data_IF_523163049161
#
_entry.id   IF_523163049161
#
_cell.length_a   1.000
_cell.length_b   1.000
_cell.length_c   1.000
_cell.angle_alpha   90.00
_cell.angle_beta   90.00
_cell.angle_gamma   90.00
#
_symmetry.space_group_name_H-M   'P 1'
#
loop_
_entity.id
_entity.type
_entity.pdbx_description
1 polymer ?
#
# COMPACT_ATOMS: atom_id res chain seq x y z
N UNK A 1 -11.35 5.26 -8.44
CA UNK A 1 -11.09 4.92 -6.92
C UNK A 1 -10.44 5.47 -5.98
N UNK A 2 -11.12 6.06 -4.70
CA UNK A 2 -10.24 6.30 -3.71
C UNK A 2 -9.55 5.01 -2.69
N UNK A 3 -7.96 5.62 -2.41
CA UNK A 3 -7.05 4.67 -1.34
C UNK A 3 -7.34 4.66 -0.01
N UNK A 4 -7.98 3.72 0.52
CA UNK A 4 -8.31 3.32 2.23
C UNK A 4 -7.21 3.44 3.06
N UNK A 5 -7.37 4.71 4.05
CA UNK A 5 -6.58 4.54 5.03
C UNK A 5 -6.24 3.64 6.03
N UNK A 6 -8.08 2.93 6.31
CA UNK A 6 -7.70 1.90 7.16
C UNK A 6 -6.76 0.85 6.57
N UNK A 7 -6.59 0.46 5.25
CA UNK A 7 -5.84 -0.69 4.57
C UNK A 7 -5.03 -0.07 3.23
N UNK A 8 -3.97 0.52 4.18
CA UNK A 8 -3.25 1.09 3.54
C UNK A 8 -1.49 0.62 3.80
N UNK A 9 -0.65 -0.08 2.83
CA UNK A 9 0.56 -1.10 3.03
C UNK A 9 1.37 -0.14 1.72
N UNK A 10 0.99 0.29 1.32
CA UNK A 10 2.37 1.48 0.34
C UNK A 10 3.04 2.15 0.84
N UNK A 11 4.11 1.89 1.60
CA UNK A 11 4.96 2.51 2.57
C UNK A 11 6.48 2.00 1.45
N UNK A 12 7.50 2.76 1.78
CA UNK A 12 8.79 2.50 1.35
C UNK A 12 9.56 0.98 1.67
N UNK A 13 8.54 0.64 3.22
CA UNK A 13 8.91 -0.29 3.93
C UNK A 13 8.19 -1.74 3.77
N UNK A 14 7.41 -1.55 3.19
CA UNK A 14 5.94 -1.92 3.06
C UNK A 14 5.58 -3.23 4.26
N UNK A 15 5.80 -2.05 5.23
CA UNK A 15 5.59 -2.75 6.84
C UNK A 15 6.66 -3.68 7.36
N UNK A 16 7.78 -3.81 6.68
CA UNK A 16 9.24 -4.97 6.95
C UNK A 16 9.43 -4.29 8.16
N UNK A 17 9.66 -5.54 9.11
CA UNK A 17 10.34 -5.37 10.40
C UNK A 17 11.55 -6.16 10.62
N UNK A 18 11.02 -7.61 10.15
CA UNK A 18 11.78 -9.04 10.38
C UNK A 18 11.35 -10.19 9.77
N UNK A 19 12.36 -10.53 8.81
CA UNK A 19 11.42 -12.07 8.61
C UNK A 19 10.66 -12.65 8.93
N UNK A 20 9.29 -13.00 8.37
CA UNK A 20 8.43 -13.85 8.81
C UNK A 20 7.89 -14.75 8.08
N UNK A 21 6.56 -15.86 8.79
CA UNK A 21 6.62 -17.25 8.09
C UNK A 21 6.03 -17.02 6.36
N UNK A 22 5.41 -15.46 6.25
CA UNK A 22 4.36 -15.23 5.30
C UNK A 22 5.44 -14.51 4.33
N UNK A 23 6.49 -13.60 4.76
CA UNK A 23 7.26 -12.87 4.40
C UNK A 23 8.77 -13.31 4.93
N UNK A 24 9.67 -14.15 4.45
CA UNK A 24 10.92 -14.83 5.20
C UNK A 24 11.72 -13.51 4.58
N UNK A 25 11.89 -13.24 3.48
CA UNK A 25 13.12 -12.14 2.83
C UNK A 25 12.20 -11.03 2.84
N UNK A 26 13.39 -9.62 2.60
CA UNK A 26 12.59 -8.30 2.18
C UNK A 26 11.89 -8.26 1.59
N UNK A 27 12.46 -9.08 0.04
CA UNK A 27 12.34 -9.35 -1.32
C UNK A 27 11.32 -9.90 -1.80
N UNK A 28 10.22 -10.48 -0.77
CA UNK A 28 8.97 -11.31 -0.33
C UNK A 28 7.73 -9.73 -0.13
N UNK A 29 8.65 -8.40 -0.12
CA UNK A 29 7.55 -7.62 0.22
C UNK A 29 6.58 -6.90 -0.64
N UNK A 30 5.66 -7.27 -0.48
CA UNK A 30 4.21 -6.64 -1.32
C UNK A 30 3.87 -5.59 -1.03
N UNK A 31 3.83 -4.60 -1.76
CA UNK A 31 2.79 -3.41 -1.54
C UNK A 31 1.57 -3.42 -1.49
N UNK A 32 0.47 -3.23 -0.47
CA UNK A 32 -0.89 -3.02 -1.22
C UNK A 32 -1.76 -2.28 -0.70
N UNK A 33 -2.85 -1.76 -1.37
CA UNK A 33 -3.74 -1.18 -0.49
C UNK A 33 -5.10 -1.09 -1.42
N UNK A 34 -6.19 -1.01 -0.48
CA UNK A 34 -7.81 -1.15 -0.81
C UNK A 34 -8.35 0.40 -1.16
N UNK A 35 -8.66 0.06 -2.73
CA UNK A 35 -8.92 0.75 -3.16
C UNK A 35 -10.76 0.99 -2.53
N UNK A 36 -11.61 2.11 -2.36
CA UNK A 36 -13.34 2.28 -1.64
C UNK A 36 -13.94 3.60 -2.80
N UNK A 37 -15.15 3.20 -2.48
CA UNK A 37 -16.19 4.39 -2.70
C UNK A 37 -15.40 5.56 -2.22
N UNK A 38 -15.44 6.45 -3.28
CA UNK A 38 -14.95 7.89 -2.81
C UNK A 38 -15.86 8.70 -2.26
N UNK A 39 -15.18 9.57 -1.39
CA UNK A 39 -16.03 10.00 -0.06
C UNK A 39 -16.80 11.26 -0.40
N UNK A 40 -18.13 11.05 -1.06
CA UNK A 40 -18.82 12.52 -2.12
C UNK A 40 -18.47 13.73 -1.33
N UNK A 41 -18.01 13.80 -0.33
CA UNK A 41 -17.50 15.51 0.32
C UNK A 41 -16.39 16.48 -1.06
N UNK A 42 -15.91 15.03 -1.79
CA UNK A 42 -14.87 15.80 -2.75
C UNK A 42 -15.83 16.15 -3.82
N UNK A 43 -16.43 17.34 -4.52
CA UNK A 43 -16.31 17.29 -5.92
C UNK A 43 -16.30 16.89 -7.15
N UNK A 44 -14.74 16.60 -7.05
CA UNK A 44 -14.19 15.52 -8.35
C UNK A 44 -15.04 14.04 -7.73
N UNK A 45 -15.16 13.74 -6.65
CA UNK A 45 -15.55 12.56 -6.19
C UNK A 45 -16.81 11.80 -6.78
N UNK A 46 -17.99 12.61 -6.94
CA UNK A 46 -19.11 12.72 -7.72
C UNK A 46 -18.86 11.78 -8.87
N UNK A 47 -18.22 12.51 -9.77
CA UNK A 47 -18.17 11.88 -11.43
C UNK A 47 -17.39 10.00 -10.76
N UNK A 48 -16.68 9.84 -9.85
CA UNK A 48 -15.59 9.10 -9.78
C UNK A 48 -16.61 7.91 -8.77
N UNK A 49 -17.47 8.33 -7.84
CA UNK A 49 -18.80 7.14 -7.32
C UNK A 49 -19.24 6.39 -8.16
N UNK A 50 -19.89 7.25 -9.59
CA UNK A 50 -20.58 6.63 -10.12
C UNK A 50 -19.58 5.26 -11.33
N UNK A 51 -18.55 5.63 -11.55
CA UNK A 51 -17.78 4.99 -12.01
C UNK A 51 -17.32 3.67 -11.34
N UNK A 52 -16.72 4.10 -9.63
CA UNK A 52 -16.46 3.34 -8.86
C UNK A 52 -18.05 1.99 -8.55
N UNK A 53 -18.89 2.39 -8.76
CA UNK A 53 -20.32 1.43 -8.47
C UNK A 53 -19.95 0.55 -9.57
N UNK A 54 -19.65 1.23 -11.03
CA UNK A 54 -19.73 0.18 -11.97
C UNK A 54 -18.81 -0.69 -12.39
N UNK A 55 -17.20 -0.07 -11.69
CA UNK A 55 -15.87 -0.93 -11.66
C UNK A 55 -16.29 -2.03 -10.78
N UNK A 56 -16.84 -1.75 -9.74
CA UNK A 56 -16.85 -2.11 -8.47
C UNK A 56 -17.66 -3.95 -9.09
N UNK A 57 -18.51 -3.90 -9.75
CA UNK A 57 -20.12 -4.86 -10.17
C UNK A 57 -19.10 -5.37 -11.45
N UNK A 58 -18.49 -4.94 -11.98
CA UNK A 58 -17.66 -5.41 -13.24
C UNK A 58 -16.50 -6.19 -12.38
N UNK A 59 -15.69 -5.95 -11.05
CA UNK A 59 -14.68 -6.58 -10.54
C UNK A 59 -15.24 -7.91 -10.35
N UNK A 60 -16.62 -7.58 -9.32
CA UNK A 60 -16.89 -8.43 -8.72
C UNK A 60 -17.72 -9.60 -9.98
N UNK A 61 -18.04 -8.98 -10.85
CA UNK A 61 -18.47 -10.01 -12.08
C UNK A 61 -16.98 -11.36 -13.03
N UNK A 62 -16.38 -10.33 -13.17
CA UNK A 62 -15.02 -11.11 -13.52
C UNK A 62 -14.51 -11.83 -12.96
N UNK A 63 -14.59 -12.04 -11.27
CA UNK A 63 -14.60 -13.00 -10.08
C UNK A 63 -15.38 -13.88 -10.40
N UNK A 64 -16.65 -13.73 -11.09
CA UNK A 64 -17.54 -14.65 -11.50
C UNK A 64 -17.55 -15.64 -12.40
N UNK A 65 -17.19 -15.03 -13.02
CA UNK A 65 -17.21 -15.56 -14.66
C UNK A 65 -15.46 -16.84 -14.84
N UNK A 66 -14.53 -16.88 -13.98
CA UNK A 66 -13.36 -17.54 -13.74
C UNK A 66 -13.50 -17.77 -12.80
N UNK A 67 -14.38 -18.43 -12.12
CA UNK A 67 -14.39 -18.90 -10.35
C UNK A 67 -14.32 -20.56 -10.96
N UNK A 68 -13.38 -20.83 -9.47
CA UNK A 68 -13.64 -22.90 -9.78
C UNK A 68 -15.29 -23.42 -9.46
N UNK A 69 -15.54 -24.23 -10.48
CA UNK A 69 -17.22 -24.47 -10.24
C UNK A 69 -16.92 -25.24 -8.27
N UNK A 70 -18.39 -25.00 -8.34
CA UNK A 70 -18.36 -25.56 -6.43
C UNK A 70 -17.42 -24.62 -5.27
N UNK A 71 -16.40 -24.07 -5.27
CA UNK A 71 -15.53 -23.22 -4.67
C UNK A 71 -16.46 -21.75 -4.03
N UNK A 72 -16.57 -21.96 -2.88
CA UNK A 72 -17.23 -20.69 -2.18
C UNK A 72 -16.39 -19.54 -1.90
N UNK A 73 -15.22 -20.29 -1.32
CA UNK A 73 -14.16 -19.10 -0.62
C UNK A 73 -13.17 -18.29 -1.50
N UNK A 74 -13.72 -17.26 -1.85
CA UNK A 74 -13.17 -15.91 -2.67
C UNK A 74 -11.82 -14.96 -1.96
N UNK A 75 -11.15 -14.73 -1.97
CA UNK A 75 -10.09 -14.10 -2.06
C UNK A 75 -9.37 -12.97 -2.83
N UNK A 76 -8.61 -11.32 -2.56
CA UNK A 76 -8.00 -11.05 -2.84
C UNK A 76 -7.84 -10.00 -4.22
N UNK A 77 -9.10 -9.70 -4.56
CA UNK A 77 -9.46 -8.80 -5.23
C UNK A 77 -10.47 -7.69 -4.73
N UNK A 78 -11.70 -8.08 -5.89
CA UNK A 78 -13.08 -7.51 -4.92
C UNK A 78 -13.59 -8.07 -3.77
N UNK A 79 -13.79 -7.55 -2.70
CA UNK A 79 -14.29 -8.01 -1.36
C UNK A 79 -15.68 -6.88 -1.28
N UNK A 80 -16.60 -7.54 -0.50
CA UNK A 80 -17.99 -6.60 0.25
C UNK A 80 -19.35 -7.52 -1.16
N UNK A 81 -20.19 -7.31 -0.27
CA UNK A 81 -21.72 -7.16 -1.11
C UNK A 81 -22.16 -5.91 -2.10
N UNK A 82 -21.67 -4.94 -1.81
CA UNK A 82 -21.86 -3.63 -2.65
C UNK A 82 -20.95 -2.74 -3.10
N UNK A 83 -20.65 -1.96 -3.82
CA UNK A 83 -19.87 -1.15 -3.79
C UNK A 83 -19.70 0.19 -2.42
N UNK A 84 -20.77 0.30 -1.79
CA UNK A 84 -20.49 0.98 -0.61
C UNK A 84 -19.54 0.54 0.28
N UNK A 85 -20.34 -0.86 1.03
CA UNK A 85 -19.28 -1.66 1.65
C UNK A 85 -18.17 -2.41 1.07
N UNK A 86 -17.31 -2.33 -0.05
CA UNK A 86 -17.10 -2.70 -1.04
C UNK A 86 -15.29 -2.68 -1.30
N UNK A 87 -14.72 -3.65 -1.31
CA UNK A 87 -13.35 -3.02 -1.84
C UNK A 87 -12.34 -3.50 -2.81
N UNK A 88 -12.02 -3.09 -3.76
CA UNK A 88 -10.78 -3.58 -4.52
C UNK A 88 -9.27 -3.38 -4.04
N UNK A 89 -8.63 -4.28 -4.11
CA UNK A 89 -7.55 -4.52 -3.39
C UNK A 89 -6.56 -4.72 -4.56
N UNK A 90 -5.81 -3.82 -4.48
CA UNK A 90 -4.84 -4.10 -5.33
C UNK A 90 -2.91 -4.23 -5.03
N UNK A 91 -2.17 -4.81 -5.58
CA UNK A 91 -1.16 -5.15 -4.67
C UNK A 91 0.12 -4.49 -5.96
N UNK A 92 1.50 -4.57 -5.64
CA UNK A 92 2.74 -4.40 -6.29
C UNK A 92 4.07 -4.98 -5.70
N UNK A 93 4.38 -5.71 -6.06
CA UNK A 93 5.95 -6.38 -5.96
C UNK A 93 7.08 -5.59 -5.77
N UNK A 94 7.65 -4.96 -4.49
CA UNK A 94 8.80 -3.98 -4.47
C UNK A 94 9.63 -4.22 -4.99
N UNK A 95 10.26 -5.49 -5.22
CA UNK A 95 11.81 -6.64 -6.23
C UNK A 95 10.78 -7.02 -7.03
N UNK A 96 11.81 -7.18 -8.01
CA UNK A 96 11.64 -8.16 -9.11
C UNK A 96 13.24 -8.94 -9.03
N UNK A 97 12.92 -10.15 -9.81
CA UNK A 97 14.02 -10.87 -10.12
C UNK A 97 14.72 -10.64 -11.03
N UNK A 98 15.68 -10.69 -11.05
CA UNK A 98 16.82 -10.14 -12.29
C UNK A 98 17.04 -11.42 -13.47
N UNK A 99 16.60 -11.56 -14.23
CA UNK A 99 17.07 -11.97 -15.04
C UNK A 99 19.00 -11.93 -15.55
N UNK A 100 19.70 -13.13 -16.16
CA UNK A 100 20.63 -13.04 -16.10
C UNK A 100 21.66 -11.90 -17.14
N UNK A 101 20.67 -11.32 -18.10
CA UNK A 101 20.57 -10.42 -19.00
C UNK A 101 20.56 -8.96 -18.28
N UNK A 102 19.76 -8.76 -17.08
CA UNK A 102 19.75 -7.41 -16.68
C UNK A 102 20.00 -7.15 -15.33
N UNK A 103 21.53 -7.76 -15.03
CA UNK A 103 21.93 -7.52 -13.83
C UNK A 103 22.55 -6.26 -13.19
N UNK A 104 23.20 -5.42 -14.33
CA UNK A 104 23.79 -4.08 -14.05
C UNK A 104 23.41 -3.40 -13.94
N UNK A 105 21.69 -3.08 -13.74
CA UNK A 105 21.03 -1.86 -13.49
C UNK A 105 20.15 -2.09 -12.42
N UNK A 106 20.64 -3.39 -12.06
CA UNK A 106 20.12 -3.85 -10.47
C UNK A 106 20.83 -3.12 -8.78
N UNK A 107 21.86 -2.48 -8.85
CA UNK A 107 22.59 -2.06 -7.79
C UNK A 107 22.28 -0.48 -7.69
N UNK A 108 22.32 0.25 -8.76
CA UNK A 108 21.90 1.71 -8.72
C UNK A 108 20.49 1.97 -8.16
N UNK A 109 19.39 1.41 -8.25
CA UNK A 109 17.89 1.47 -7.46
C UNK A 109 18.17 1.24 -5.97
N UNK A 110 19.20 0.55 -5.61
CA UNK A 110 19.05 0.11 -4.06
C UNK A 110 19.71 1.16 -3.00
N UNK A 111 21.08 1.39 -3.50
CA UNK A 111 21.55 2.70 -3.23
C UNK A 111 20.54 3.87 -2.90
N UNK A 112 19.82 4.15 -3.61
CA UNK A 112 19.13 5.65 -3.52
C UNK A 112 17.45 5.53 -2.26
N UNK A 113 17.06 3.91 -2.18
CA UNK A 113 16.30 3.11 -1.06
C UNK A 113 16.46 3.89 0.19
N UNK A 114 15.50 4.72 0.40
CA UNK A 114 15.27 5.12 1.89
C UNK A 114 15.18 3.74 2.63
N UNK A 115 15.93 3.88 4.20
CA UNK A 115 15.96 3.27 4.96
C UNK A 115 15.08 3.55 6.29
N UNK A 116 13.59 3.25 5.62
CA UNK A 116 12.83 3.97 6.84
C UNK A 116 12.52 3.14 8.07
N UNK A 117 13.23 2.18 8.52
CA UNK A 117 13.51 1.69 9.95
C UNK A 117 14.92 0.79 9.16
N UNK A 118 15.27 0.10 11.13
CA UNK A 118 16.76 -0.55 11.31
C UNK A 118 16.70 -1.74 10.86
N UNK A 119 15.27 -2.39 10.69
CA UNK A 119 15.06 -3.35 9.62
C UNK A 119 15.49 -3.71 8.04
N UNK A 120 14.62 -2.94 8.14
CA UNK A 120 14.99 -2.65 6.45
C UNK A 120 16.23 -1.95 6.21
N UNK A 121 16.90 -1.40 7.19
CA UNK A 121 18.55 -0.78 6.60
C UNK A 121 19.21 -1.87 7.19
N UNK A 122 19.21 -3.20 7.65
CA UNK A 122 19.92 -4.09 8.08
C UNK A 122 19.63 -5.34 6.78
N UNK A 123 18.55 -5.49 6.25
CA UNK A 123 17.55 -5.79 4.89
C UNK A 123 18.12 -5.70 3.78
N UNK A 124 18.20 -4.46 3.31
CA UNK A 124 19.20 -3.48 2.64
C UNK A 124 20.66 -3.94 2.34
N UNK A 125 21.25 -3.79 3.78
CA UNK A 125 22.58 -4.14 3.67
C UNK A 125 23.13 -5.51 3.39
N UNK A 126 22.61 -6.63 4.04
CA UNK A 126 21.98 -7.98 3.58
C UNK A 126 22.34 -8.22 1.69
N UNK A 127 21.21 -7.67 1.75
CA UNK A 127 20.82 -7.55 -0.04
C UNK A 127 22.24 -7.20 -0.88
N UNK A 128 22.79 -6.13 -0.38
CA UNK A 128 23.70 -5.06 -0.94
C UNK A 128 25.28 -6.00 -0.76
N UNK A 129 25.30 -6.86 0.40
CA UNK A 129 26.40 -7.86 0.62
C UNK A 129 26.18 -9.30 -0.64
N UNK A 130 25.25 -9.60 -0.94
CA UNK A 130 25.51 -10.29 -1.75
C UNK A 130 25.83 -10.52 -3.36
N UNK A 131 26.91 -11.41 -3.32
CA UNK A 131 28.09 -11.07 -4.26
C UNK A 131 27.00 -10.90 -5.84
N UNK A 132 25.87 -11.51 -5.70
CA UNK A 132 24.73 -11.45 -7.60
C UNK A 132 23.47 -11.54 -6.60
N UNK A 133 23.36 -10.04 -6.93
CA UNK A 133 22.09 -9.10 -6.73
C UNK A 133 21.04 -10.17 -7.43
N UNK A 134 19.97 -10.88 -6.93
CA UNK A 134 19.44 -11.46 -7.51
C UNK A 134 17.75 -10.99 -7.52
N UNK A 135 17.80 -9.91 -7.37
CA UNK A 135 16.83 -8.77 -7.12
C UNK A 135 17.05 -7.50 -7.39
N UNK A 136 16.47 -6.79 -8.01
CA UNK A 136 16.34 -5.47 -8.22
C UNK A 136 14.83 -4.70 -7.33
N UNK A 137 14.70 -3.63 -7.66
CA UNK A 137 14.17 -2.52 -6.58
C UNK A 137 12.92 -2.57 -7.87
N UNK A 138 11.81 -2.68 -7.37
CA UNK A 138 10.53 -2.08 -8.69
C UNK A 138 9.88 -0.86 -7.95
N UNK A 139 9.98 0.32 -8.50
CA UNK A 139 9.68 1.41 -7.74
C UNK A 139 7.60 1.38 -8.02
N UNK A 140 6.88 1.64 -7.58
CA UNK A 140 5.80 1.46 -7.67
C UNK A 140 5.76 2.62 -9.06
N UNK A 141 4.48 2.20 -9.94
CA UNK A 141 4.39 3.43 -10.90
C UNK A 141 3.67 4.07 -10.78
N UNK A 142 3.62 5.27 -9.46
CA UNK A 142 2.45 6.30 -9.40
C UNK A 142 2.76 7.39 -9.68
N UNK A 143 2.24 8.27 -10.23
CA UNK A 143 2.25 9.38 -10.78
C UNK A 143 0.98 11.09 -9.99
N UNK A 144 1.88 11.45 -9.52
CA UNK A 144 1.28 13.12 -9.26
C UNK A 144 0.67 13.68 -10.38
N UNK A 145 -0.32 14.42 -10.23
CA UNK A 145 -0.89 15.23 -11.20
C UNK A 145 0.04 16.25 -11.85
N UNK A 146 1.14 16.46 -11.83
CA UNK A 146 1.94 16.82 -12.77
C UNK A 146 2.81 15.49 -13.36
N UNK A 147 2.24 14.47 -13.74
CA UNK A 147 2.49 13.36 -14.13
C UNK A 147 4.35 13.03 -13.97
N UNK A 148 4.86 13.29 -12.83
CA UNK A 148 6.01 12.80 -12.11
C UNK A 148 5.69 11.83 -11.38
N UNK A 149 6.57 10.75 -11.57
CA UNK A 149 6.63 9.75 -10.56
C UNK A 149 7.03 10.10 -9.03
N UNK A 150 6.43 9.82 -8.36
CA UNK A 150 6.46 9.80 -6.67
C UNK A 150 7.43 9.18 -6.10
N UNK A 151 8.08 10.15 -5.23
CA UNK A 151 9.11 9.31 -4.89
C UNK A 151 8.64 8.24 -3.69
N UNK A 152 9.54 6.82 -3.30
CA UNK A 152 8.68 5.97 -2.13
C UNK A 152 8.61 6.04 -1.27
N UNK A 153 9.25 7.49 -0.58
CA UNK A 153 9.10 8.08 0.65
C UNK A 153 8.01 9.11 0.47
N UNK A 154 7.52 9.35 -0.28
CA UNK A 154 6.65 9.66 -0.26
C UNK A 154 5.00 9.01 -0.71
N UNK A 155 5.05 7.99 -0.60
CA UNK A 155 3.61 7.33 -0.89
C UNK A 155 2.48 7.22 0.01
N UNK A 156 3.04 6.96 1.52
CA UNK A 156 2.11 7.02 2.06
C UNK A 156 1.08 8.87 2.21
N UNK A 157 2.29 9.71 2.02
CA UNK A 157 2.01 11.33 2.07
C UNK A 157 0.86 11.39 0.77
N UNK A 158 1.16 10.91 -0.11
CA UNK A 158 0.87 11.43 -1.60
C UNK A 158 -0.54 10.13 -2.07
N UNK A 159 -0.50 8.81 -1.28
CA UNK A 159 -1.31 8.21 -2.68
C UNK A 159 -2.52 8.03 -1.18
N UNK A 160 -2.37 8.04 0.11
CA UNK A 160 -3.33 7.27 1.65
C UNK A 160 -4.74 8.78 1.44
N UNK A 161 -5.79 8.21 1.21
CA UNK A 161 -6.93 9.03 0.93
C UNK A 161 -6.93 9.85 -0.11
N UNK A 162 -5.94 9.22 -1.74
CA UNK A 162 -5.50 10.27 -2.72
C UNK A 162 -7.02 9.20 -3.83
N UNK A 163 -7.90 10.24 -4.14
CA UNK A 163 -8.39 9.29 -5.48
C UNK A 163 -7.56 9.30 -6.27
N UNK A 164 -7.37 8.11 -7.12
CA UNK A 164 -6.72 7.76 -8.10
C UNK A 164 -7.02 6.77 -9.36
N UNK A 165 -6.62 6.90 -10.58
CA UNK A 165 -7.25 6.05 -11.81
C UNK A 165 -5.72 4.81 -11.52
N UNK A 166 -6.36 3.51 -11.40
CA UNK A 166 -5.07 2.48 -11.32
C UNK A 166 -5.34 1.95 -12.25
N UNK A 167 -4.34 1.56 -13.10
CA UNK A 167 -4.53 0.49 -14.34
C UNK A 167 -3.57 -0.79 -13.97
N UNK A 168 -3.75 -2.49 -13.98
CA UNK A 168 -3.70 -3.55 -13.03
C UNK A 168 -3.87 -4.76 -13.73
N UNK A 169 -3.28 -5.46 -13.71
CA UNK A 169 -3.47 -7.22 -14.45
C UNK A 169 -4.21 -7.55 -13.32
N UNK A 170 -4.91 -8.86 -13.63
CA UNK A 170 -5.52 -9.37 -12.97
C UNK A 170 -4.95 -11.09 -12.79
N UNK A 171 -4.26 -11.54 -12.11
CA UNK A 171 -4.28 -13.02 -12.05
C UNK A 171 -5.37 -14.22 -11.55
N UNK A 172 -5.49 -15.29 -11.28
CA UNK A 172 -6.85 -15.94 -10.85
C UNK A 172 -5.85 -17.26 -10.71
N UNK A 173 -5.62 -17.50 -9.28
CA UNK A 173 -5.22 -19.19 -8.99
C UNK A 173 -6.17 -19.82 -7.97
N UNK A 174 -6.29 -20.98 -8.66
CA UNK A 174 -7.35 -21.55 -7.92
C UNK A 174 -6.67 -22.91 -6.98
N UNK A 175 -7.33 -22.77 -5.93
CA UNK A 175 -6.50 -24.08 -4.89
C UNK A 175 -7.42 -24.59 -4.55
N UNK A 176 -7.17 -26.03 -5.00
CA UNK A 176 -8.18 -27.45 -4.75
C UNK A 176 -7.91 -27.42 -2.94
N UNK A 177 -8.70 -28.25 -2.59
CA UNK A 177 -8.79 -28.70 -1.39
C UNK A 177 -8.27 -29.67 -1.19
N UNK A 178 -6.91 -29.50 0.03
CA UNK A 178 -5.78 -30.47 0.26
C UNK A 178 -6.64 -31.40 1.41
N UNK A 179 -6.16 -32.91 0.52
CA UNK A 179 -7.13 -33.80 1.63
C UNK A 179 -6.31 -34.59 2.69
N UNK A 180 -5.38 -33.55 3.11
CA UNK A 180 -4.73 -33.95 4.28
C UNK A 180 -4.87 -33.08 5.34
N UNK A 181 -5.29 -32.14 4.86
CA UNK A 181 -5.18 -30.89 6.01
C UNK A 181 -6.85 -29.82 6.17
N UNK A 182 -7.79 -30.74 5.80
CA UNK A 182 -8.31 -30.31 5.86
C UNK A 182 -9.16 -29.01 5.05
N UNK A 183 -8.42 -28.57 4.56
CA UNK A 183 -8.57 -26.91 3.80
C UNK A 183 -9.37 -26.85 2.95
N UNK A 184 -10.40 -25.95 2.68
CA UNK A 184 -11.57 -26.08 1.87
C UNK A 184 -10.71 -25.19 0.65
N UNK A 185 -11.42 -25.72 -0.51
CA UNK A 185 -11.03 -25.44 -2.15
C UNK A 185 -10.95 -23.45 -2.07
N UNK A 186 -10.64 -22.73 -2.57
CA UNK A 186 -10.61 -21.46 -2.68
C UNK A 186 -10.50 -20.99 -4.10
N UNK A 187 -10.50 -19.73 -4.28
CA UNK A 187 -10.22 -19.26 -5.22
C UNK A 187 -9.22 -17.44 -4.99
N UNK A 188 -8.25 -17.21 -5.50
CA UNK A 188 -7.39 -16.37 -5.00
C UNK A 188 -7.14 -15.61 -6.33
N UNK A 189 -7.39 -14.69 -5.95
CA UNK A 189 -7.24 -13.36 -7.22
C UNK A 189 -6.17 -12.15 -6.92
N UNK A 190 -5.29 -11.60 -7.88
CA UNK A 190 -4.47 -10.72 -7.42
C UNK A 190 -4.31 -9.59 -8.89
N UNK A 191 -4.54 -8.36 -8.17
CA UNK A 191 -4.77 -7.33 -8.84
C UNK A 191 -3.38 -6.61 -8.98
N UNK A 192 -2.54 -6.91 -9.46
CA UNK A 192 -1.08 -6.32 -9.86
C UNK A 192 -0.90 -4.68 -10.37
N UNK A 193 -0.23 -4.29 -10.35
CA UNK A 193 -0.46 -2.59 -10.33
C UNK A 193 0.36 -2.67 -11.54
N UNK A 194 0.20 -2.14 -12.68
CA UNK A 194 0.77 -1.71 -13.77
C UNK A 194 1.28 -0.34 -13.67
N UNK A 195 0.42 0.33 -13.57
CA UNK A 195 0.56 2.22 -13.26
C UNK A 195 -0.99 2.23 -12.53
N UNK A 196 -0.34 3.73 -11.65
CA UNK A 196 -1.37 4.96 -10.93
C UNK A 196 -1.46 6.37 -11.19
N UNK A 197 -2.15 6.65 -11.45
CA UNK A 197 -2.74 8.36 -11.65
C UNK A 197 -3.28 8.51 -10.37
N UNK A 198 -2.73 9.79 -9.47
CA UNK A 198 -3.33 10.64 -9.30
C UNK A 198 -4.27 11.70 -9.16
N UNK A 199 -5.58 11.41 -9.52
CA UNK A 199 -6.48 12.46 -9.44
C UNK A 199 -6.57 13.51 -9.11
N UNK A 200 -7.27 13.20 -7.36
CA UNK A 200 -7.27 14.45 -6.54
C UNK A 200 -6.44 13.76 -5.14
N UNK A 201 -5.43 14.85 -5.29
CA UNK A 201 -4.44 14.47 -3.92
C UNK A 201 -5.26 14.11 -2.60
N UNK A 202 -4.23 13.85 -1.78
CA UNK A 202 -5.04 13.40 -0.61
C UNK A 202 -5.62 14.42 0.06
N UNK A 203 -6.36 14.64 1.32
CA UNK A 203 -6.21 15.97 2.05
C UNK A 203 -5.86 16.52 2.62
N UNK A 204 -5.20 17.92 2.93
CA UNK A 204 -4.18 18.23 3.65
C UNK A 204 -4.26 17.14 5.36
N UNK A 205 -2.87 17.01 5.98
CA UNK A 205 -3.71 16.61 7.45
C UNK A 205 -4.12 17.25 8.30
N UNK A 206 -4.80 16.76 8.56
CA UNK A 206 -5.94 17.67 10.32
C UNK A 206 -4.87 18.63 11.03
N UNK A 207 -4.61 19.53 11.10
CA UNK A 207 -3.83 19.79 11.88
C UNK A 207 -4.30 19.81 12.77
N UNK A 208 -4.66 18.45 14.10
CA UNK A 208 -5.27 18.82 15.17
C UNK A 208 -4.50 19.74 16.15
N UNK A 209 -5.58 20.68 16.89
CA UNK A 209 -4.67 21.44 17.58
C UNK A 209 -3.97 20.84 18.15
N UNK A 210 -2.47 21.74 18.16
CA UNK A 210 -1.47 21.47 19.27
C UNK A 210 -1.81 21.44 20.65
N UNK A 211 -1.52 20.15 21.24
CA UNK A 211 -2.18 20.46 22.47
C UNK A 211 -1.44 21.35 22.89
N UNK A 212 -1.66 22.59 23.08
CA UNK A 212 -1.57 23.79 24.07
C UNK A 212 -0.95 23.02 25.26
N UNK A 213 0.43 23.00 25.83
CA UNK A 213 0.62 22.64 27.00
C UNK A 213 -0.35 23.71 28.32
N UNK A 214 -1.12 23.39 28.27
CA UNK A 214 -1.85 24.22 29.68
C UNK A 214 -1.27 23.70 30.44
N UNK A 215 -0.48 24.95 31.20
CA UNK A 215 0.00 24.79 32.61
C UNK A 215 -1.08 24.27 33.73
N UNK A 216 -0.74 23.48 33.98
CA UNK A 216 -1.06 22.64 35.64
C UNK A 216 -1.17 23.39 36.35
N UNK A 217 -0.45 24.49 36.70
CA UNK A 217 -0.24 25.31 37.53
C UNK A 217 -1.43 26.72 37.72
N UNK A 218 -2.34 26.59 38.74
CA UNK A 218 -3.56 27.32 38.90
C UNK A 218 -2.79 29.27 38.48
N UNK A 219 -3.65 30.11 37.97
CA UNK A 219 -3.25 31.26 37.17
C UNK A 219 -2.32 32.20 38.77
N UNK A 220 -2.77 31.70 39.51
CA UNK A 220 -2.39 32.18 40.87
C UNK A 220 -1.47 31.61 41.68
N UNK A 221 -0.53 30.46 40.97
CA UNK A 221 0.27 29.50 41.54
C UNK A 221 1.76 30.46 41.72
N UNK A 222 2.31 30.62 42.54
CA UNK A 222 3.73 31.84 42.72
C UNK A 222 4.70 30.90 41.97
N UNK A 223 5.37 31.64 40.39
CA UNK A 223 6.29 31.25 40.04
C UNK A 223 7.96 32.00 41.06
N UNK A 224 8.54 30.79 41.18
CA UNK A 224 10.38 30.99 41.87
C UNK A 224 10.30 31.98 40.80
N UNK A 225 10.95 32.70 41.40
CA UNK A 225 11.75 33.81 41.20
C UNK A 225 13.12 33.79 41.33
N UNK A 226 14.09 33.16 40.14
CA UNK A 226 15.23 32.89 40.35
C UNK A 226 16.17 34.35 40.76
N UNK A 227 16.40 33.64 42.38
CA UNK A 227 17.54 34.52 42.97
C UNK A 227 18.99 34.52 42.05
N UNK A 228 19.25 35.90 41.63
CA UNK A 228 20.03 36.19 40.74
C UNK A 228 21.70 35.96 42.16
N UNK A 229 22.13 35.66 42.37
CA UNK A 229 23.62 35.48 43.09
C UNK A 229 24.46 36.49 42.74
N UNK A 230 24.94 37.21 43.79
CA UNK A 230 26.20 38.11 43.27
C UNK A 230 27.23 37.50 43.78
#
# INVERSE_FOLDING_TARGET
MQLSSANFWMSSNGGWKAPTVIAPSFTDVKLSAFGVMPDESMREAQLAADDFNTAFEQACELQRLVEMKGVKFKMGFANGSSAETGTIKIKHNLFEEVDDLNRHDAGDALDEYDAANAGVAEALAALKAQDRLAFKLNPLPAYGKDEQLIPSSMYCRKLENALVEVRFTLTHWGIRAGAKDGTSAKDVYNADIVDMMVLVPPPPPIASPKKRKVSNLHPSSPTKKHVIKK
#
